data_IF_538594705388
#
_entry.id   IF_538594705388
#
_cell.length_a   1.000
_cell.length_b   1.000
_cell.length_c   1.000
_cell.angle_alpha   90.00
_cell.angle_beta   90.00
_cell.angle_gamma   90.00
#
_symmetry.space_group_name_H-M   'P 1'
#
loop_
_entity.id
_entity.type
_entity.pdbx_description
1 polymer ?
#
# COMPACT_ATOMS: atom_id res chain seq x y z
N UNK A 1 -0.92 -21.16 10.02
CA UNK A 1 -0.52 -21.91 7.89
C UNK A 1 0.98 -21.84 7.81
N UNK A 2 1.49 -23.42 7.78
CA UNK A 2 2.37 -23.72 7.61
C UNK A 2 3.30 -23.94 6.37
N UNK A 3 2.65 -23.22 5.76
CA UNK A 3 2.61 -23.82 3.92
C UNK A 3 3.96 -22.53 3.64
N UNK A 4 5.35 -23.83 3.07
CA UNK A 4 6.40 -23.14 2.86
C UNK A 4 6.21 -22.00 1.81
N UNK A 5 7.00 -21.05 1.55
CA UNK A 5 7.60 -20.37 1.06
C UNK A 5 8.30 -21.03 -0.26
N UNK A 6 7.70 -19.97 -1.34
CA UNK A 6 8.56 -20.69 -2.41
C UNK A 6 9.96 -20.42 -2.74
N UNK A 7 11.26 -21.17 -2.35
CA UNK A 7 12.36 -20.74 -2.12
C UNK A 7 13.14 -20.29 -3.15
N UNK A 8 12.60 -21.09 -4.84
CA UNK A 8 12.70 -20.23 -6.08
C UNK A 8 12.02 -18.92 -5.89
N UNK A 9 11.61 -18.54 -6.10
CA UNK A 9 10.86 -16.87 -5.84
C UNK A 9 11.13 -16.21 -4.64
N UNK A 10 11.91 -16.84 -3.35
CA UNK A 10 12.64 -15.86 -2.91
C UNK A 10 13.74 -15.77 -3.03
N UNK A 11 14.55 -16.40 -3.67
CA UNK A 11 15.91 -16.33 -4.23
C UNK A 11 15.63 -14.92 -5.32
N UNK A 12 14.70 -15.55 -6.17
CA UNK A 12 14.33 -14.51 -7.67
C UNK A 12 13.74 -12.72 -6.91
N UNK A 13 12.97 -12.81 -5.51
CA UNK A 13 12.81 -11.92 -5.41
C UNK A 13 14.03 -10.94 -4.55
N UNK A 14 15.01 -12.31 -3.76
CA UNK A 14 16.11 -11.35 -3.07
C UNK A 14 16.95 -10.59 -4.31
N UNK A 15 17.45 -11.37 -5.25
CA UNK A 15 18.17 -10.93 -6.60
C UNK A 15 17.75 -9.49 -7.16
N UNK A 16 16.27 -9.69 -7.21
CA UNK A 16 15.89 -8.40 -8.18
C UNK A 16 15.89 -7.24 -7.10
N UNK A 17 15.59 -7.54 -5.39
CA UNK A 17 16.09 -6.15 -4.68
C UNK A 17 17.18 -6.45 -4.33
N UNK A 18 18.48 -7.10 -4.43
CA UNK A 18 19.98 -7.14 -4.62
C UNK A 18 20.02 -5.89 -5.27
N UNK A 19 20.06 -6.40 -6.87
CA UNK A 19 20.43 -5.79 -8.41
C UNK A 19 19.75 -4.71 -8.52
N UNK A 20 18.44 -4.39 -8.33
CA UNK A 20 18.53 -2.97 -8.29
C UNK A 20 18.92 -1.79 -6.81
N UNK A 21 18.76 -2.31 -5.93
CA UNK A 21 19.99 -1.52 -4.75
C UNK A 21 21.87 -1.49 -5.42
N UNK A 22 21.99 -2.33 -5.63
CA UNK A 22 23.42 -2.78 -6.75
C UNK A 22 23.30 -1.47 -8.19
N UNK A 23 22.31 -1.51 -8.61
CA UNK A 23 21.99 -0.50 -10.26
C UNK A 23 22.19 0.93 -9.40
N UNK A 24 21.13 1.20 -8.30
CA UNK A 24 20.44 2.30 -7.88
C UNK A 24 22.38 3.14 -7.67
N UNK A 25 23.22 2.30 -6.44
CA UNK A 25 24.09 2.43 -6.42
C UNK A 25 25.14 3.45 -7.37
N UNK A 26 25.09 2.48 -8.06
CA UNK A 26 26.15 2.38 -9.21
C UNK A 26 25.92 3.60 -10.31
N UNK A 27 24.47 3.99 -10.47
CA UNK A 27 24.02 5.14 -11.18
C UNK A 27 24.72 6.34 -10.70
N UNK A 28 23.86 6.10 -8.83
CA UNK A 28 24.39 7.58 -8.49
C UNK A 28 25.65 7.56 -8.41
N UNK A 29 26.75 6.72 -8.08
CA UNK A 29 28.25 6.66 -8.78
C UNK A 29 28.99 6.98 -9.15
N UNK A 30 29.06 6.23 -10.33
CA UNK A 30 29.14 6.69 -11.76
C UNK A 30 28.69 8.10 -12.38
N UNK A 31 26.85 8.28 -12.24
CA UNK A 31 26.85 9.60 -12.35
C UNK A 31 27.27 10.87 -11.65
N UNK A 32 27.20 10.61 -10.61
CA UNK A 32 28.04 11.47 -9.39
C UNK A 32 29.31 12.17 -10.04
N UNK A 33 30.36 10.84 -10.58
CA UNK A 33 31.51 10.79 -10.51
C UNK A 33 31.55 11.74 -12.26
N UNK A 34 31.15 11.26 -13.05
CA UNK A 34 31.11 11.55 -14.49
C UNK A 34 30.39 13.17 -14.60
N UNK A 35 29.70 13.66 -14.03
CA UNK A 35 28.77 15.00 -13.78
C UNK A 35 29.69 16.10 -13.32
N UNK A 36 30.35 15.31 -12.44
CA UNK A 36 31.44 16.74 -11.56
C UNK A 36 32.72 16.61 -12.05
N UNK A 37 33.48 15.72 -12.87
CA UNK A 37 34.58 15.51 -13.57
C UNK A 37 34.21 16.38 -14.89
N UNK A 38 33.13 16.36 -15.60
CA UNK A 38 32.89 17.06 -16.74
C UNK A 38 32.85 18.06 -16.38
N UNK A 39 32.16 18.21 -15.12
CA UNK A 39 32.01 20.00 -14.76
C UNK A 39 32.93 20.48 -13.96
N UNK A 40 33.75 20.39 -13.89
CA UNK A 40 35.57 20.32 -13.11
C UNK A 40 35.90 20.81 -14.48
N UNK A 41 35.97 20.15 -15.27
CA UNK A 41 36.82 20.66 -16.68
C UNK A 41 36.11 21.39 -17.79
N UNK A 42 34.75 21.50 -17.86
CA UNK A 42 34.40 22.68 -18.34
C UNK A 42 34.40 24.10 -17.77
N UNK A 43 34.53 24.12 -16.16
CA UNK A 43 34.80 25.33 -15.64
C UNK A 43 35.75 25.41 -15.83
N UNK A 44 37.01 24.41 -16.08
CA UNK A 44 38.21 25.25 -16.05
C UNK A 44 38.86 25.47 -18.05
N UNK A 45 37.99 25.32 -18.65
CA UNK A 45 38.27 25.71 -20.01
C UNK A 45 38.64 27.26 -20.04
N UNK A 46 39.40 27.77 -21.13
CA UNK A 46 39.56 28.79 -21.33
C UNK A 46 38.93 28.70 -22.94
N UNK A 47 38.12 29.59 -23.74
CA UNK A 47 37.34 30.14 -22.51
C UNK A 47 36.21 29.17 -21.74
N UNK A 48 35.42 29.42 -20.81
CA UNK A 48 34.54 28.45 -19.88
C UNK A 48 33.43 27.78 -20.81
N UNK A 49 33.18 26.94 -21.12
CA UNK A 49 32.19 26.06 -21.48
C UNK A 49 30.77 25.98 -20.72
N UNK A 50 30.12 26.97 -20.82
CA UNK A 50 28.55 27.28 -19.97
C UNK A 50 27.80 26.30 -20.14
N UNK A 51 27.71 25.73 -21.56
CA UNK A 51 27.03 25.27 -22.19
C UNK A 51 27.26 23.52 -21.64
N UNK A 52 28.46 22.64 -21.49
CA UNK A 52 28.97 21.63 -20.40
C UNK A 52 28.98 21.70 -19.08
N UNK A 53 28.69 22.95 -18.60
CA UNK A 53 28.29 23.10 -17.44
C UNK A 53 26.88 22.75 -17.19
N UNK A 54 26.18 23.51 -17.90
CA UNK A 54 24.79 23.07 -17.48
C UNK A 54 24.28 22.04 -17.60
N UNK A 55 24.50 21.43 -18.97
CA UNK A 55 24.71 19.64 -19.01
C UNK A 55 25.04 18.59 -18.51
N UNK A 56 25.89 18.76 -17.56
CA UNK A 56 26.24 18.45 -16.55
C UNK A 56 25.58 18.32 -14.90
N UNK A 57 25.53 19.02 -14.89
CA UNK A 57 24.30 20.47 -13.82
C UNK A 57 22.92 19.29 -13.73
N UNK A 58 22.31 18.99 -15.44
CA UNK A 58 21.65 18.45 -15.41
C UNK A 58 21.12 16.65 -15.18
N UNK A 59 22.93 16.17 -15.89
CA UNK A 59 22.76 14.65 -15.84
C UNK A 59 22.93 14.48 -14.12
N UNK A 60 23.49 15.26 -13.32
CA UNK A 60 23.58 14.88 -11.99
C UNK A 60 22.23 14.73 -11.77
N UNK A 61 21.90 15.94 -11.44
CA UNK A 61 20.05 15.83 -11.21
C UNK A 61 19.04 14.79 -11.50
N UNK A 62 19.47 13.94 -12.53
CA UNK A 62 18.73 12.98 -13.58
C UNK A 62 19.50 11.75 -13.11
N UNK A 63 20.85 11.98 -12.33
CA UNK A 63 21.55 10.89 -11.93
C UNK A 63 20.56 10.34 -10.38
N UNK A 64 20.74 11.66 -9.46
CA UNK A 64 19.72 11.21 -8.54
C UNK A 64 18.73 10.83 -8.37
N UNK A 65 17.71 11.46 -9.41
CA UNK A 65 16.66 11.03 -9.79
C UNK A 65 15.93 9.43 -10.38
N UNK A 66 17.27 9.19 -10.79
CA UNK A 66 16.95 7.77 -11.49
C UNK A 66 17.58 6.85 -10.31
N UNK A 67 18.88 7.32 -9.59
CA UNK A 67 18.58 6.09 -8.72
C UNK A 67 17.98 5.82 -7.41
N UNK A 68 17.41 7.34 -7.27
CA UNK A 68 16.22 7.17 -6.08
C UNK A 68 15.27 6.28 -6.58
N UNK A 69 14.84 6.56 -7.65
CA UNK A 69 13.60 5.72 -8.43
C UNK A 69 13.50 4.36 -8.07
N UNK A 70 15.24 3.49 -8.63
CA UNK A 70 15.86 2.15 -8.37
C UNK A 70 15.77 1.92 -7.35
N UNK A 71 16.09 2.70 -6.76
CA UNK A 71 16.01 2.16 -4.78
C UNK A 71 14.64 1.93 -4.36
N UNK A 72 13.65 2.81 -4.91
CA UNK A 72 12.34 2.85 -4.01
C UNK A 72 11.50 1.04 -4.87
N UNK A 73 11.85 0.84 -6.54
CA UNK A 73 11.80 -0.15 -6.79
C UNK A 73 12.14 -1.48 -6.30
N UNK A 74 13.46 -1.21 -5.94
CA UNK A 74 14.15 -2.34 -4.82
C UNK A 74 13.04 -3.01 -4.19
N UNK A 75 12.64 -2.11 -2.78
CA UNK A 75 11.29 -2.72 -2.32
C UNK A 75 10.11 -2.60 -3.04
N UNK A 76 9.84 -1.69 -3.76
CA UNK A 76 8.28 -2.15 -4.16
C UNK A 76 8.36 -3.23 -5.59
N UNK A 77 9.20 -3.49 -6.07
CA UNK A 77 9.26 -4.30 -7.19
C UNK A 77 9.34 -5.88 -6.91
N UNK A 78 10.36 -5.84 -5.87
CA UNK A 78 10.64 -7.20 -5.01
C UNK A 78 9.81 -7.55 -4.55
N UNK A 79 8.54 -7.02 -3.58
CA UNK A 79 7.39 -7.56 -3.20
C UNK A 79 6.38 -7.93 -4.26
N UNK A 80 6.22 -6.80 -4.67
CA UNK A 80 5.42 -7.30 -5.71
C UNK A 80 5.96 -8.95 -6.67
N UNK A 81 6.87 -8.80 -7.20
CA UNK A 81 7.68 -10.03 -7.26
C UNK A 81 7.39 -11.36 -6.44
N UNK A 82 7.69 -10.78 -5.01
CA UNK A 82 7.65 -12.35 -4.46
C UNK A 82 6.05 -12.26 -3.81
N UNK A 83 4.93 -11.51 -4.04
CA UNK A 83 3.18 -11.91 -4.15
C UNK A 83 3.18 -12.62 -5.17
N UNK A 84 3.69 -12.27 -6.00
CA UNK A 84 3.26 -12.78 -7.65
C UNK A 84 3.94 -14.41 -7.84
N UNK A 85 4.74 -14.99 -7.05
CA UNK A 85 5.81 -15.93 -6.49
C UNK A 85 5.47 -17.26 -5.91
N UNK A 86 4.68 -16.64 -4.60
CA UNK A 86 4.52 -17.16 -3.58
C UNK A 86 5.21 -16.95 -2.20
N UNK A 87 6.25 -15.99 -2.84
CA UNK A 87 7.47 -15.59 -1.75
C UNK A 87 7.63 -15.04 -0.63
N UNK A 88 6.63 -15.62 0.27
CA UNK A 88 6.28 -14.71 1.38
C UNK A 88 7.06 -14.29 2.32
N UNK A 89 8.09 -15.40 2.55
CA UNK A 89 9.20 -14.86 3.75
C UNK A 89 10.06 -13.88 3.03
N UNK A 90 10.31 -13.97 1.63
CA UNK A 90 10.82 -12.81 1.53
C UNK A 90 10.34 -11.52 1.49
N UNK A 91 9.25 -11.42 0.78
CA UNK A 91 8.64 -10.47 0.49
C UNK A 91 8.24 -9.65 1.93
N UNK A 92 7.65 -10.53 3.10
CA UNK A 92 7.61 -10.23 4.47
C UNK A 92 9.04 -9.25 5.30
N UNK A 93 10.01 -9.79 4.79
CA UNK A 93 11.72 -9.43 4.86
C UNK A 93 12.03 -8.34 4.85
N UNK A 94 11.57 -7.97 3.27
CA UNK A 94 12.03 -6.82 2.62
C UNK A 94 10.97 -5.95 3.24
N UNK A 95 9.81 -5.92 3.06
CA UNK A 95 8.78 -4.95 3.74
C UNK A 95 8.95 -4.56 5.05
N UNK A 96 9.55 -5.72 6.03
CA UNK A 96 10.19 -5.38 7.50
C UNK A 96 11.46 -4.15 7.55
N UNK A 97 12.53 -4.79 6.30
CA UNK A 97 13.17 -3.46 6.24
C UNK A 97 12.60 -2.44 5.64
N UNK A 98 11.57 -2.30 4.79
CA UNK A 98 11.43 -0.42 4.54
C UNK A 98 10.27 0.08 5.50
N UNK A 99 10.16 -0.66 6.57
CA UNK A 99 9.54 -0.04 7.51
C UNK A 99 10.59 0.34 8.02
N UNK A 100 12.04 -0.07 8.89
CA UNK A 100 12.98 0.27 9.36
C UNK A 100 13.65 1.48 9.03
N UNK A 101 14.00 1.16 7.49
CA UNK A 101 13.93 2.58 6.47
C UNK A 101 13.27 4.00 6.37
N UNK A 102 12.21 4.58 7.17
CA UNK A 102 11.09 5.09 6.90
C UNK A 102 11.43 6.72 6.89
N UNK A 103 12.56 6.69 7.04
CA UNK A 103 13.57 8.06 7.02
C UNK A 103 14.01 7.95 5.47
N UNK A 104 14.82 7.05 4.86
CA UNK A 104 14.88 7.18 3.62
C UNK A 104 14.14 6.61 2.49
N UNK A 105 13.05 5.90 2.85
CA UNK A 105 12.00 6.08 1.70
C UNK A 105 10.56 6.51 2.36
N UNK A 106 10.43 7.74 2.09
CA UNK A 106 9.21 8.71 2.72
C UNK A 106 8.23 8.30 2.03
N UNK A 107 7.25 8.23 3.05
CA UNK A 107 5.39 7.05 2.38
C UNK A 107 5.95 5.84 2.11
N UNK A 108 6.83 4.97 2.12
CA UNK A 108 7.07 3.82 1.69
C UNK A 108 7.05 2.82 2.85
N UNK A 109 6.92 3.34 4.05
CA UNK A 109 6.86 2.36 5.31
C UNK A 109 5.01 2.33 5.32
N UNK A 110 3.91 2.79 5.36
CA UNK A 110 2.92 2.77 5.27
C UNK A 110 2.30 1.69 4.08
N UNK A 111 2.87 2.08 2.85
CA UNK A 111 2.86 1.09 1.75
C UNK A 111 3.43 -0.40 2.20
N UNK A 112 4.76 -0.18 2.74
CA UNK A 112 5.07 -1.83 2.98
C UNK A 112 4.63 -2.49 4.22
N UNK A 113 4.31 -1.41 5.41
CA UNK A 113 3.52 -2.22 6.38
C UNK A 113 1.63 -2.46 5.86
N UNK A 114 0.84 -2.01 4.93
CA UNK A 114 -0.15 -2.82 4.47
C UNK A 114 -0.16 -4.06 3.92
N UNK A 115 1.43 -4.22 3.21
CA UNK A 115 1.85 -5.16 2.40
C UNK A 115 2.38 -6.39 2.81
N UNK A 116 2.41 -6.00 4.63
CA UNK A 116 3.23 -6.93 5.53
C UNK A 116 2.25 -7.60 6.32
N UNK A 117 1.47 -6.45 6.90
CA UNK A 117 0.07 -7.04 7.31
C UNK A 117 -0.72 -8.07 6.74
N UNK A 118 -1.61 -7.28 4.95
CA UNK A 118 -2.31 -8.35 4.47
C UNK A 118 -1.59 -9.50 4.56
N UNK A 119 -0.23 -9.90 3.68
CA UNK A 119 0.53 -11.26 4.29
C UNK A 119 0.53 -12.13 5.47
N UNK A 120 0.57 -11.21 6.78
CA UNK A 120 0.30 -11.61 7.77
C UNK A 120 -0.76 -12.50 8.17
N UNK A 121 -1.48 -11.88 8.09
CA UNK A 121 -2.91 -12.44 7.59
C UNK A 121 -3.45 -13.57 7.02
N UNK A 122 -3.14 -12.97 5.73
CA UNK A 122 -3.38 -14.00 4.87
C UNK A 122 -2.41 -15.92 5.40
N UNK A 123 -1.58 -15.66 6.05
CA UNK A 123 -0.87 -17.24 6.86
C UNK A 123 -1.65 -17.43 8.01
N UNK A 124 -2.31 -16.67 8.66
CA UNK A 124 -2.81 -16.84 9.81
C UNK A 124 -2.49 -16.43 11.14
N UNK A 125 -1.41 -15.38 10.75
CA UNK A 125 -0.35 -14.64 11.97
C UNK A 125 -0.84 -13.35 12.62
N UNK A 126 -2.22 -13.48 13.09
CA UNK A 126 -2.81 -12.16 13.19
C UNK A 126 -2.23 -11.41 14.39
N UNK A 127 -1.66 -12.05 15.07
CA UNK A 127 -0.82 -11.08 16.55
C UNK A 127 0.50 -10.38 16.16
N UNK A 128 1.01 -10.86 14.82
CA UNK A 128 2.25 -10.04 14.23
C UNK A 128 1.50 -9.30 13.49
N UNK A 129 0.62 -9.26 13.13
CA UNK A 129 -0.32 -8.72 12.31
C UNK A 129 -0.23 -7.01 12.50
N UNK A 130 -1.32 -7.24 14.00
CA UNK A 130 -1.41 -6.47 14.87
C UNK A 130 -0.78 -5.48 15.32
N UNK A 131 0.69 -6.21 16.14
CA UNK A 131 1.96 -5.30 16.42
C UNK A 131 2.32 -4.37 14.97
N UNK A 132 2.49 -4.96 13.74
CA UNK A 132 2.90 -4.26 13.27
C UNK A 132 2.13 -3.20 12.34
N UNK A 133 0.82 -3.40 12.37
CA UNK A 133 -0.08 -2.58 12.11
C UNK A 133 -0.09 -1.14 13.25
N UNK A 134 -0.15 -1.49 14.90
CA UNK A 134 0.03 -0.79 15.82
C UNK A 134 1.20 0.12 15.83
N UNK A 135 2.46 -0.80 15.46
CA UNK A 135 3.27 0.18 15.37
C UNK A 135 3.53 1.40 14.08
N UNK A 136 2.50 0.77 12.95
CA UNK A 136 2.56 1.79 12.07
C UNK A 136 1.67 2.89 12.18
N UNK A 137 0.81 2.85 12.94
CA UNK A 137 -0.87 3.59 13.28
C UNK A 137 0.29 4.56 14.24
N UNK A 138 1.15 4.15 15.28
CA UNK A 138 1.73 5.14 16.32
C UNK A 138 2.45 6.07 15.56
N UNK A 139 3.21 5.68 14.63
CA UNK A 139 4.10 6.30 13.55
C UNK A 139 3.65 7.62 13.08
N UNK A 140 2.21 6.71 12.20
CA UNK A 140 1.78 8.11 10.55
C UNK A 140 0.15 7.73 10.94
N UNK A 141 -0.42 7.59 12.20
CA UNK A 141 -1.99 7.63 12.18
C UNK A 141 -2.53 8.96 12.31
N UNK A 142 -1.55 10.09 13.28
CA UNK A 142 -1.89 11.58 13.34
C UNK A 142 -1.38 12.30 12.00
N UNK A 143 -0.82 12.14 10.77
CA UNK A 143 -0.12 12.43 9.75
C UNK A 143 -1.35 12.38 8.55
N UNK A 144 -1.69 13.58 8.75
CA UNK A 144 -3.25 13.84 7.48
C UNK A 144 -2.73 13.68 6.41
N UNK A 145 -1.69 13.29 6.11
CA UNK A 145 -1.32 13.04 4.72
C UNK A 145 -0.86 11.09 4.28
N UNK A 146 -0.55 11.07 5.73
CA UNK A 146 -0.35 9.12 5.69
C UNK A 146 -1.25 8.66 5.64
N UNK A 147 -2.18 9.40 6.88
CA UNK A 147 -3.23 8.28 7.37
C UNK A 147 -3.83 7.61 6.51
N UNK A 148 -4.44 8.13 5.34
CA UNK A 148 -4.76 8.06 4.27
C UNK A 148 -4.76 6.92 3.25
N UNK A 149 -3.28 6.48 3.40
CA UNK A 149 -2.32 5.48 2.74
C UNK A 149 -2.64 4.29 3.88
N UNK A 150 -3.28 4.46 5.02
CA UNK A 150 -3.10 3.14 6.41
C UNK A 150 -4.62 2.72 6.31
N UNK A 151 -5.60 3.37 5.42
CA UNK A 151 -7.08 2.90 5.50
C UNK A 151 -7.12 1.35 4.70
N UNK A 152 -6.19 0.75 3.79
CA UNK A 152 -6.21 -1.02 3.80
C UNK A 152 -5.34 -1.44 4.78
N UNK A 153 -4.33 -1.04 5.83
CA UNK A 153 -4.02 -1.65 6.87
C UNK A 153 -5.46 -2.19 7.85
N UNK A 154 -5.70 -0.92 7.96
CA UNK A 154 -6.39 -0.86 9.58
C UNK A 154 -7.80 -1.80 8.99
N UNK A 155 -8.11 -1.45 7.81
CA UNK A 155 -8.94 -3.07 7.33
C UNK A 155 -8.55 -4.22 7.32
N UNK A 156 -7.31 -4.62 7.60
CA UNK A 156 -7.15 -5.42 7.52
C UNK A 156 -6.56 -6.05 8.96
N UNK A 157 -6.44 -5.21 9.78
CA UNK A 157 -5.80 -5.25 11.67
C UNK A 157 -7.15 -5.29 12.19
N UNK A 158 -8.51 -5.08 11.69
CA UNK A 158 -9.53 -5.23 12.07
C UNK A 158 -10.15 -6.49 11.96
N UNK A 159 -9.88 -7.16 11.04
CA UNK A 159 -10.14 -8.62 10.15
C UNK A 159 -9.53 -9.75 11.66
N UNK A 160 -7.53 -9.16 11.91
CA UNK A 160 -7.04 -10.06 12.16
C UNK A 160 -7.61 -9.99 13.99
N UNK A 161 -8.01 -8.96 14.04
CA UNK A 161 -7.96 -8.54 15.82
C UNK A 161 -9.80 -9.27 15.65
N UNK A 162 -10.60 -9.23 14.59
CA UNK A 162 -11.58 -10.22 15.43
C UNK A 162 -11.46 -11.45 15.02
N UNK A 163 -10.16 -12.35 14.38
CA UNK A 163 -10.16 -13.53 13.83
C UNK A 163 -9.44 -14.07 15.31
N UNK A 164 -8.43 -12.63 16.26
CA UNK A 164 -8.11 -13.64 17.81
C UNK A 164 -9.40 -12.89 18.51
N UNK A 165 -10.53 -12.70 18.07
CA UNK A 165 -11.56 -12.57 19.72
C UNK A 165 -11.60 -11.26 20.07
N UNK A 166 -10.61 -10.40 19.95
CA UNK A 166 -10.62 -9.02 20.43
C UNK A 166 -11.91 -7.60 19.42
N UNK A 167 -12.82 -8.68 19.48
CA UNK A 167 -14.57 -7.67 18.93
C UNK A 167 -13.89 -6.26 19.37
N UNK A 168 -13.55 -5.78 20.06
CA UNK A 168 -13.62 -4.03 20.48
C UNK A 168 -12.64 -3.25 19.94
N UNK A 169 -11.50 -3.93 19.47
CA UNK A 169 -10.54 -3.02 19.02
C UNK A 169 -10.76 -3.48 17.50
N UNK A 170 -11.28 -4.73 16.63
CA UNK A 170 -11.91 -4.86 15.85
C UNK A 170 -12.72 -4.11 15.06
N UNK A 171 -13.73 -3.08 16.16
CA UNK A 171 -14.50 -2.05 15.38
C UNK A 171 -13.65 -1.21 14.95
N UNK A 172 -12.92 -0.95 16.14
CA UNK A 172 -12.00 0.57 16.41
C UNK A 172 -11.24 0.87 14.55
N UNK A 173 -10.46 -0.48 14.73
CA UNK A 173 -9.56 -0.91 13.25
C UNK A 173 -10.91 -0.26 12.07
N UNK A 174 -11.68 -1.26 11.97
CA UNK A 174 -12.68 -0.48 11.33
C UNK A 174 -13.12 0.45 10.66
N UNK A 175 -13.07 1.07 12.13
CA UNK A 175 -13.54 2.95 12.07
C UNK A 175 -12.47 3.71 11.21
N UNK A 176 -11.12 3.35 12.06
CA UNK A 176 -10.16 4.31 11.18
C UNK A 176 -10.74 3.91 9.67
N UNK A 177 -10.15 2.37 9.16
CA UNK A 177 -10.06 1.93 7.74
C UNK A 177 -11.39 3.03 7.08
N UNK A 178 -12.70 2.65 7.68
CA UNK A 178 -13.35 3.35 6.61
C UNK A 178 -13.44 5.08 7.12
N UNK A 179 -12.97 5.69 7.82
CA UNK A 179 -12.76 7.20 7.37
C UNK A 179 -11.57 7.21 6.90
N UNK A 180 -10.37 6.42 6.69
CA UNK A 180 -9.17 6.47 5.79
C UNK A 180 -9.67 6.73 4.24
N UNK A 181 -10.40 5.38 3.67
CA UNK A 181 -11.13 5.27 2.79
C UNK A 181 -11.81 6.03 2.10
N UNK A 182 -12.94 6.41 2.86
CA UNK A 182 -14.09 7.28 2.71
C UNK A 182 -13.20 8.68 2.35
N UNK A 183 -12.34 9.23 2.85
CA UNK A 183 -11.59 10.65 2.93
C UNK A 183 -10.43 10.64 1.31
N UNK A 184 -9.81 9.32 1.10
CA UNK A 184 -9.16 9.38 -0.11
C UNK A 184 -10.66 8.78 -1.31
N UNK A 185 -11.71 8.19 -1.13
CA UNK A 185 -12.39 8.46 -2.38
C UNK A 185 -12.93 9.88 -2.54
N UNK A 186 -13.30 10.36 -1.76
CA UNK A 186 -13.96 12.33 -1.58
C UNK A 186 -12.84 12.61 -2.43
N UNK A 187 -11.31 12.45 -2.26
CA UNK A 187 -10.15 13.73 -2.75
C UNK A 187 -10.31 13.10 -4.53
N UNK A 188 -9.97 11.56 -4.49
CA UNK A 188 -9.92 10.91 -5.40
C UNK A 188 -11.00 11.78 -6.49
N UNK A 189 -12.49 11.75 -6.72
CA UNK A 189 -13.56 12.45 -7.49
C UNK A 189 -13.33 14.01 -7.28
N UNK A 190 -12.53 14.61 -6.51
CA UNK A 190 -12.75 16.18 -6.64
C UNK A 190 -11.57 16.25 -7.86
N UNK A 191 -10.60 15.75 -8.46
CA UNK A 191 -9.81 16.17 -9.47
C UNK A 191 -10.16 15.80 -10.73
N UNK A 192 -10.29 17.16 -11.05
CA UNK A 192 -11.29 17.53 -12.92
C UNK A 192 -9.54 18.42 -13.30
N UNK A 193 -9.26 17.72 -14.55
CA UNK A 193 -9.38 18.65 -15.73
C UNK A 193 -7.69 18.40 -16.50
N UNK A 194 -7.10 17.71 -16.45
CA UNK A 194 -5.73 17.54 -17.62
C UNK A 194 -5.98 16.35 -18.71
N UNK A 195 -5.05 16.80 -19.64
CA UNK A 195 -4.61 14.93 -20.33
C UNK A 195 -3.87 13.97 -19.93
N UNK A 196 -2.59 14.47 -18.93
CA UNK A 196 -2.14 13.58 -18.33
C UNK A 196 -3.01 13.09 -16.91
N UNK A 197 -4.40 14.18 -16.91
CA UNK A 197 -5.28 13.20 -16.13
C UNK A 197 -6.11 12.74 -16.39
N UNK A 198 -6.22 12.27 -17.58
CA UNK A 198 -6.82 11.46 -18.41
C UNK A 198 -5.99 9.90 -18.93
N UNK A 199 -4.79 10.20 -18.64
CA UNK A 199 -3.64 8.84 -18.83
C UNK A 199 -3.86 8.42 -17.26
N UNK A 200 -3.75 9.12 -16.28
CA UNK A 200 -3.85 9.12 -15.01
C UNK A 200 -5.17 8.35 -14.17
N UNK A 201 -6.12 8.90 -15.52
CA UNK A 201 -7.56 8.40 -14.63
C UNK A 201 -7.97 6.63 -14.87
N UNK A 202 -7.10 5.67 -15.82
CA UNK A 202 -7.50 4.45 -15.94
C UNK A 202 -6.82 4.02 -15.10
N UNK A 203 -5.40 3.96 -14.47
CA UNK A 203 -4.93 3.98 -13.37
C UNK A 203 -5.39 3.70 -11.81
N UNK A 204 -6.09 5.29 -12.29
CA UNK A 204 -7.05 5.81 -10.79
C UNK A 204 -8.04 5.08 -10.86
N UNK A 205 -8.99 4.83 -11.80
CA UNK A 205 -10.18 3.72 -11.54
C UNK A 205 -10.10 2.28 -11.31
N UNK A 206 -9.00 1.60 -11.44
CA UNK A 206 -8.90 0.79 -10.97
C UNK A 206 -8.40 0.70 -9.39
N UNK A 207 -7.69 1.67 -9.29
CA UNK A 207 -7.00 1.84 -8.02
C UNK A 207 -8.79 2.35 -7.07
N UNK A 208 -9.07 3.05 -7.35
CA UNK A 208 -10.63 3.62 -6.70
C UNK A 208 -11.78 2.85 -6.35
N UNK A 209 -11.63 1.00 -7.59
CA UNK A 209 -12.48 0.40 -7.83
C UNK A 209 -11.83 -0.65 -6.29
N UNK A 210 -10.64 -0.88 -6.37
CA UNK A 210 -10.04 -1.37 -4.81
C UNK A 210 -10.40 -0.69 -3.35
N UNK A 211 -10.17 0.94 -3.83
CA UNK A 211 -10.63 1.03 -2.56
C UNK A 211 -11.80 1.31 -1.86
N UNK A 212 -13.02 1.00 -2.86
CA UNK A 212 -14.54 0.80 -2.80
C UNK A 212 -14.49 -0.74 -2.41
N UNK A 213 -13.96 -1.85 -2.89
CA UNK A 213 -13.95 -2.77 -2.37
C UNK A 213 -13.24 -2.98 -0.79
N UNK A 214 -12.49 -2.26 -0.72
CA UNK A 214 -11.83 -2.71 0.75
C UNK A 214 -13.03 -2.02 1.75
N UNK A 215 -14.12 -0.57 1.30
CA UNK A 215 -14.54 -0.29 2.29
C UNK A 215 -15.99 -1.03 2.40
N UNK A 216 -15.88 -1.61 0.97
CA UNK A 216 -17.26 -2.74 0.99
C UNK A 216 -16.89 -3.61 2.30
N UNK A 217 -15.85 -4.58 2.28
CA UNK A 217 -14.94 -5.31 3.44
C UNK A 217 -15.56 -4.81 4.78
N UNK A 218 -14.83 -3.72 4.88
CA UNK A 218 -14.66 -2.65 6.10
C UNK A 218 -16.40 -2.55 7.07
N UNK A 219 -16.82 -1.78 5.76
CA UNK A 219 -18.85 -1.88 6.60
C UNK A 219 -18.97 -3.45 6.45
N UNK A 220 -18.83 -4.50 5.84
CA UNK A 220 -19.28 -5.77 5.72
C UNK A 220 -18.85 -6.05 7.60
N UNK A 221 -17.38 -5.79 7.76
CA UNK A 221 -17.19 -6.30 9.25
C UNK A 221 -17.35 -5.43 10.26
N UNK A 222 -17.95 -4.25 9.93
CA UNK A 222 -18.77 -3.39 11.46
C UNK A 222 -20.10 -3.50 11.00
N UNK A 223 -20.92 -4.01 9.77
CA UNK A 223 -21.76 -4.78 10.51
C UNK A 223 -22.37 -5.48 10.78
N UNK A 224 -20.67 -6.99 10.88
CA UNK A 224 -21.28 -8.14 11.75
C UNK A 224 -20.92 -8.01 13.01
N UNK A 225 -20.14 -6.52 13.78
CA UNK A 225 -19.76 -6.40 14.83
C UNK A 225 -21.07 -5.69 15.28
N UNK A 226 -21.98 -4.78 15.11
CA UNK A 226 -23.16 -4.10 15.14
C UNK A 226 -24.20 -5.36 15.32
N UNK A 227 -24.02 -6.50 14.63
CA UNK A 227 -25.25 -7.73 14.23
C UNK A 227 -24.87 -8.23 15.54
N UNK A 228 -23.52 -9.02 15.94
CA UNK A 228 -23.61 -10.01 17.22
C UNK A 228 -23.50 -8.66 18.70
N UNK A 229 -23.65 -8.03 18.27
CA UNK A 229 -24.19 -6.95 20.09
C UNK A 229 -25.16 -6.35 19.81
N UNK A 230 -26.29 -6.88 18.73
CA UNK A 230 -27.78 -6.72 18.69
C UNK A 230 -28.19 -5.15 18.23
N UNK A 231 -27.06 -4.29 17.96
CA UNK A 231 -27.19 -3.18 17.45
C UNK A 231 -27.57 -3.19 15.79
N UNK A 232 -29.05 -3.98 15.56
CA UNK A 232 -29.56 -4.36 14.21
C UNK A 232 -29.36 -3.07 13.03
N UNK A 233 -30.08 -2.24 13.76
CA UNK A 233 -30.36 -0.65 13.19
C UNK A 233 -28.98 -0.49 12.18
N UNK A 234 -28.29 -0.27 12.99
CA UNK A 234 -26.81 0.26 12.35
C UNK A 234 -26.06 -1.28 11.25
N UNK A 235 -26.42 -2.34 11.85
CA UNK A 235 -25.79 -3.83 11.32
C UNK A 235 -26.75 -3.72 9.89
N UNK A 236 -27.84 -3.51 9.66
CA UNK A 236 -28.57 -3.18 8.82
C UNK A 236 -27.85 -2.32 7.32
N UNK A 237 -27.33 -0.38 8.19
CA UNK A 237 -27.39 0.74 7.41
C UNK A 237 -25.85 0.49 6.97
N UNK A 238 -25.02 -0.65 7.90
CA UNK A 238 -23.68 -1.38 7.28
C UNK A 238 -23.42 -2.17 6.39
N UNK A 239 -24.13 -3.37 6.82
CA UNK A 239 -24.72 -4.22 5.51
C UNK A 239 -25.02 -3.68 4.21
N UNK A 240 -26.30 -2.78 4.21
CA UNK A 240 -26.77 -1.89 3.05
C UNK A 240 -25.19 -1.32 2.30
N UNK A 241 -24.45 -0.45 2.98
CA UNK A 241 -23.18 0.06 2.45
C UNK A 241 -21.86 -0.47 1.73
N UNK A 242 -22.00 -1.70 2.27
CA UNK A 242 -21.08 -2.83 1.88
C UNK A 242 -21.35 -3.02 0.55
N UNK A 243 -22.70 -3.78 0.53
CA UNK A 243 -23.29 -4.08 -0.93
C UNK A 243 -23.42 -3.03 -2.12
N UNK A 244 -23.45 -1.64 -1.53
CA UNK A 244 -23.49 -0.59 -2.57
C UNK A 244 -22.03 -0.51 -3.18
N UNK A 245 -21.21 0.07 -2.38
CA UNK A 245 -19.77 -0.03 -2.47
C UNK A 245 -19.39 -1.89 -3.14
N UNK A 246 -19.84 -2.34 -2.99
CA UNK A 246 -19.09 -4.22 -3.29
C UNK A 246 -19.72 -3.94 -5.37
N UNK A 247 -20.78 -3.81 -5.16
CA UNK A 247 -21.48 -3.65 -6.46
C UNK A 247 -20.85 -2.01 -7.53
N UNK A 248 -20.24 -1.49 -6.95
CA UNK A 248 -19.53 -0.22 -7.85
C UNK A 248 -18.06 -0.90 -7.58
N UNK A 249 -17.78 -1.61 -7.03
CA UNK A 249 -16.32 -1.94 -7.75
C UNK A 249 -16.35 -3.03 -8.53
N UNK A 250 -15.11 -2.96 -9.64
CA UNK A 250 -14.84 -4.00 -10.51
C UNK A 250 -14.68 -5.52 -9.87
N UNK A 251 -14.52 -6.78 -10.71
CA UNK A 251 -15.05 -7.97 -10.08
C UNK A 251 -13.72 -7.90 -9.95
N UNK A 252 -13.66 -8.61 -8.46
CA UNK A 252 -12.59 -9.00 -7.59
C UNK A 252 -12.91 -10.35 -7.44
N UNK A 253 -11.86 -11.10 -6.98
CA UNK A 253 -12.43 -12.76 -6.18
C UNK A 253 -13.56 -12.92 -5.15
N UNK A 254 -13.13 -11.74 -4.35
CA UNK A 254 -14.14 -11.90 -3.03
C UNK A 254 -15.33 -11.15 -3.31
N UNK A 255 -15.57 -10.16 -4.20
CA UNK A 255 -17.03 -9.30 -4.21
C UNK A 255 -18.20 -10.34 -4.61
N UNK A 256 -18.08 -11.61 -4.86
CA UNK A 256 -19.63 -12.17 -5.00
C UNK A 256 -19.52 -12.44 -3.78
N UNK A 257 -18.79 -13.32 -2.58
CA UNK A 257 -18.81 -13.29 -1.58
C UNK A 257 -19.47 -12.97 -0.92
N UNK A 258 -18.68 -11.52 -0.72
CA UNK A 258 -19.23 -9.78 -0.05
C UNK A 258 -20.71 -9.95 -0.12
N UNK A 259 -21.19 -9.42 -1.52
CA UNK A 259 -22.42 -9.39 -1.93
C UNK A 259 -23.05 -9.98 -1.14
N UNK A 260 -23.02 -11.82 -1.46
CA UNK A 260 -23.87 -12.69 -1.41
C UNK A 260 -24.10 -12.55 0.24
N UNK A 261 -22.86 -13.12 1.23
CA UNK A 261 -23.24 -12.94 2.60
C UNK A 261 -23.54 -11.53 2.70
N UNK A 262 -23.41 -10.35 3.06
CA UNK A 262 -24.60 -8.89 3.33
C UNK A 262 -25.69 -9.26 2.69
N UNK A 263 -26.32 -9.84 1.73
CA UNK A 263 -27.28 -9.87 1.29
C UNK A 263 -27.95 -11.08 1.82
N UNK A 264 -27.68 -11.87 2.43
CA UNK A 264 -28.32 -13.18 3.10
C UNK A 264 -28.30 -12.69 4.41
N UNK A 265 -27.46 -11.59 4.94
CA UNK A 265 -27.73 -11.36 6.12
C UNK A 265 -28.52 -9.94 6.35
N UNK A 266 -28.62 -9.13 5.18
CA UNK A 266 -30.02 -8.25 5.27
C UNK A 266 -31.02 -8.99 5.46
N UNK A 267 -31.22 -9.88 4.59
CA UNK A 267 -32.50 -11.05 4.68
C UNK A 267 -32.80 -11.17 5.87
N UNK A 268 -32.06 -11.72 6.66
CA UNK A 268 -31.90 -12.20 8.08
C UNK A 268 -33.07 -11.27 9.06
N UNK A 269 -32.29 -9.48 8.81
CA UNK A 269 -32.47 -8.51 9.44
C UNK A 269 -33.71 -8.31 9.08
N UNK A 270 -34.55 -8.24 7.93
CA UNK A 270 -35.47 -7.90 7.45
C UNK A 270 -36.97 -8.24 8.80
N UNK A 271 -36.71 -8.90 9.53
CA UNK A 271 -37.74 -9.83 10.62
C UNK A 271 -36.99 -9.33 11.41
N UNK A 272 -36.49 -8.65 12.03
CA UNK A 272 -35.71 -8.14 13.18
C UNK A 272 -36.13 -6.46 13.23
#
# INVERSE_FOLDING_TARGET
NDAPSNASGDRLALLAFAGLVVAAVLVLGFGSYYSIHNFITAVSAEPVDVWTCVVMSLILITSFMVARMLYWLSFFGSVMLATRTGAWSMGETICKKAIQFHKLVPNGSGWASVALVQSLIGRGQFEDAVTYAEGEWERNGENAKQVLNLGPMCVAAGMAQQATGNIKQASLWNDRGISALTKILEQADAKDGGLFARAARMQASQWTGQVKMQLAVAHFHSATFHFNNQDFRRAKENFKKSVDYANQSPDFPQKQDVIKMARDQLARLKHH
#
